data_IF_291674678696
#
_entry.id   IF_291674678696
#
_cell.length_a   1.000
_cell.length_b   1.000
_cell.length_c   1.000
_cell.angle_alpha   90.00
_cell.angle_beta   90.00
_cell.angle_gamma   90.00
#
_symmetry.space_group_name_H-M   'P 1'
#
loop_
_entity.id
_entity.type
_entity.pdbx_description
1 polymer ?
#
# COMPACT_ATOMS: atom_id res chain seq x y z
N UNK A 1 20.57 -21.43 16.66
CA UNK A 1 19.43 -21.03 15.12
C UNK A 1 19.90 -19.89 14.12
N UNK A 2 20.33 -20.30 12.93
CA UNK A 2 20.46 -19.58 11.79
C UNK A 2 18.98 -18.81 10.81
N UNK A 3 18.99 -17.58 11.81
CA UNK A 3 17.88 -16.82 10.77
C UNK A 3 18.36 -16.53 9.33
N UNK A 4 17.90 -17.39 8.10
CA UNK A 4 17.95 -17.47 6.98
C UNK A 4 16.87 -16.42 6.67
N UNK A 5 17.54 -15.07 6.97
CA UNK A 5 16.36 -13.80 6.19
C UNK A 5 16.46 -13.77 4.56
N UNK A 6 15.16 -13.84 4.51
CA UNK A 6 14.92 -13.85 2.63
C UNK A 6 14.78 -12.41 2.29
N UNK A 7 15.94 -11.65 1.69
CA UNK A 7 15.59 -10.73 1.22
C UNK A 7 14.82 -10.78 -0.07
N UNK A 8 13.39 -9.68 -0.11
CA UNK A 8 12.63 -9.64 -1.12
C UNK A 8 12.49 -8.90 -1.94
N UNK A 9 13.46 -8.51 -2.96
CA UNK A 9 13.93 -7.66 -3.65
C UNK A 9 13.03 -6.70 -4.65
N UNK A 10 12.65 -6.10 -4.29
CA UNK A 10 11.33 -5.25 -5.29
C UNK A 10 12.20 -4.55 -6.45
N UNK A 11 12.16 -4.80 -7.52
CA UNK A 11 13.24 -3.67 -8.51
C UNK A 11 12.26 -2.75 -9.53
N UNK A 12 10.90 -3.30 -9.17
CA UNK A 12 9.54 -2.16 -10.03
C UNK A 12 9.26 -1.80 -9.44
N UNK A 13 8.62 -0.46 -9.42
CA UNK A 13 7.47 0.48 -8.97
C UNK A 13 6.47 -0.34 -9.12
N UNK A 14 5.62 -0.42 -8.22
CA UNK A 14 4.19 -0.94 -7.94
C UNK A 14 3.19 -0.20 -6.85
N UNK A 15 2.43 0.19 -7.63
CA UNK A 15 1.11 0.84 -6.05
C UNK A 15 0.16 -0.19 -6.09
N UNK A 16 -0.27 -0.15 -4.64
CA UNK A 16 -1.90 -0.76 -4.27
C UNK A 16 -2.48 0.04 -4.03
N UNK A 17 -3.66 -0.27 -3.80
CA UNK A 17 -4.79 1.01 -3.53
C UNK A 17 -6.10 0.40 -2.99
N UNK A 18 -6.76 1.09 -2.07
CA UNK A 18 -8.42 1.05 -2.23
C UNK A 18 -8.41 2.27 -2.64
N UNK A 19 -9.84 2.33 -3.21
CA UNK A 19 -10.85 3.30 -4.51
C UNK A 19 -12.18 3.33 -3.66
N UNK A 20 -12.95 4.20 -3.63
CA UNK A 20 -14.63 4.69 -3.66
C UNK A 20 -14.87 3.80 -4.53
N UNK A 21 -16.64 3.83 -4.35
CA UNK A 21 -16.98 2.74 -4.64
C UNK A 21 -17.87 3.95 -5.99
N UNK A 22 -17.97 5.21 -5.73
CA UNK A 22 -18.74 5.85 -6.42
C UNK A 22 -17.82 7.40 -7.14
N UNK A 23 -16.65 7.07 -6.62
CA UNK A 23 -15.48 8.47 -7.24
C UNK A 23 -14.55 7.59 -7.61
N UNK A 24 -13.92 7.74 -8.77
CA UNK A 24 -12.80 7.24 -9.61
C UNK A 24 -11.43 8.00 -9.08
N UNK A 25 -11.53 8.82 -9.15
CA UNK A 25 -10.73 10.00 -8.26
C UNK A 25 -9.77 10.02 -6.39
N UNK A 26 -11.41 8.96 -5.87
CA UNK A 26 -11.41 9.12 -4.45
C UNK A 26 -10.51 7.65 -3.71
N UNK A 27 -9.47 7.53 -3.38
CA UNK A 27 -8.56 6.65 -2.87
C UNK A 27 -8.07 7.08 -0.97
N UNK A 28 -9.48 6.05 -0.31
CA UNK A 28 -8.91 6.13 1.05
C UNK A 28 -7.27 5.29 1.61
N UNK A 29 -6.56 4.76 0.76
CA UNK A 29 -5.42 4.47 0.86
C UNK A 29 -4.75 4.14 -0.40
N UNK A 30 -3.56 4.89 -1.11
CA UNK A 30 -2.70 4.93 -1.64
C UNK A 30 -0.99 4.30 -1.01
N UNK A 31 -0.71 3.23 -1.46
CA UNK A 31 0.80 2.49 -1.43
C UNK A 31 1.31 2.36 -2.28
N UNK A 32 2.50 3.89 -2.66
CA UNK A 32 3.52 3.48 -3.74
C UNK A 32 4.75 2.22 -2.76
N UNK A 33 5.07 1.51 -3.88
CA UNK A 33 6.13 0.81 -3.52
C UNK A 33 7.47 1.53 -4.39
N UNK A 34 8.42 1.97 -3.87
CA UNK A 34 9.47 2.51 -5.16
C UNK A 34 11.26 2.22 -4.45
N UNK A 35 11.44 1.06 -5.01
CA UNK A 35 13.06 0.64 -4.63
C UNK A 35 13.87 1.42 -5.06
N UNK A 36 13.58 2.26 -6.69
CA UNK A 36 14.53 3.26 -6.64
C UNK A 36 14.78 4.40 -5.77
N UNK A 37 13.66 4.94 -5.18
CA UNK A 37 14.12 6.05 -3.83
C UNK A 37 14.10 4.93 -2.46
N UNK A 38 14.57 3.65 -2.54
CA UNK A 38 14.31 3.15 -1.09
C UNK A 38 13.25 3.66 0.09
N UNK A 39 12.03 3.39 -0.85
CA UNK A 39 10.98 4.41 0.11
C UNK A 39 9.60 3.25 -0.29
N UNK A 40 8.82 3.18 0.92
CA UNK A 40 7.20 3.05 0.95
C UNK A 40 6.53 4.76 0.55
N UNK A 41 5.56 4.79 0.45
CA UNK A 41 5.17 6.01 0.14
C UNK A 41 3.72 5.55 0.47
N UNK A 42 3.28 6.09 1.02
CA UNK A 42 1.30 6.05 1.73
C UNK A 42 1.03 7.33 1.72
N UNK A 43 -0.33 7.55 0.93
CA UNK A 43 -1.18 8.80 0.78
C UNK A 43 -2.55 8.54 0.73
N UNK A 44 -3.45 9.51 0.91
CA UNK A 44 -4.64 9.09 0.23
C UNK A 44 -4.86 10.19 -0.92
N UNK A 45 -5.97 9.94 -1.78
CA UNK A 45 -6.48 11.44 -2.95
C UNK A 45 -7.92 11.45 -2.60
N UNK A 46 -8.35 12.72 -2.14
CA UNK A 46 -9.82 13.15 -2.10
C UNK A 46 -10.51 13.21 -3.24
N UNK A 47 -12.03 13.49 -3.26
CA UNK A 47 -13.22 13.23 -4.31
C UNK A 47 -12.18 14.74 -5.43
N UNK A 48 -11.52 15.73 -5.16
CA UNK A 48 -11.50 16.24 -5.80
C UNK A 48 -9.92 15.99 -6.63
N UNK A 49 -9.53 14.84 -6.77
CA UNK A 49 -8.44 14.83 -7.41
C UNK A 49 -6.99 14.75 -7.22
N UNK A 50 -6.72 15.60 -5.80
CA UNK A 50 -5.47 15.92 -5.28
C UNK A 50 -4.77 14.79 -3.97
N UNK A 51 -3.81 14.13 -4.44
CA UNK A 51 -3.49 13.73 -3.16
C UNK A 51 -2.85 14.97 -2.34
N UNK A 52 -3.06 14.13 -0.86
CA UNK A 52 -2.77 14.63 0.07
C UNK A 52 -1.30 14.72 0.27
N UNK A 53 -0.27 15.41 1.74
CA UNK A 53 1.26 15.17 2.07
C UNK A 53 1.36 13.57 2.34
N UNK A 54 2.53 13.77 1.55
CA UNK A 54 3.31 12.02 1.09
C UNK A 54 4.05 11.55 2.42
N UNK A 55 3.14 10.13 2.69
CA UNK A 55 3.76 9.45 4.06
C UNK A 55 5.14 8.83 3.43
N UNK A 56 6.24 9.29 3.72
CA UNK A 56 7.38 7.99 2.84
C UNK A 56 8.15 7.35 4.27
N UNK A 57 8.75 6.11 3.93
CA UNK A 57 9.34 5.41 5.11
C UNK A 57 10.28 4.92 4.15
N UNK A 58 11.15 4.08 4.34
CA UNK A 58 12.70 3.90 4.06
C UNK A 58 11.89 1.85 3.79
N UNK A 59 12.44 1.37 3.19
CA UNK A 59 12.43 0.06 2.79
C UNK A 59 13.26 -1.16 3.64
N UNK A 60 13.16 -1.11 5.14
CA UNK A 60 13.50 -1.59 5.55
C UNK A 60 12.34 -3.35 6.13
N UNK A 61 12.86 -4.47 5.63
CA UNK A 61 12.24 -5.40 5.90
C UNK A 61 12.56 -5.96 7.70
N UNK A 62 11.45 -6.38 8.59
CA UNK A 62 11.98 -6.83 9.62
C UNK A 62 11.58 -8.44 9.93
N UNK A 63 11.77 -8.92 10.04
CA UNK A 63 11.66 -10.85 9.99
C UNK A 63 10.47 -11.52 9.19
N UNK A 64 11.29 -10.63 7.94
CA UNK A 64 10.38 -11.13 6.90
C UNK A 64 8.94 -10.37 6.51
N UNK A 65 8.24 -9.70 7.39
CA UNK A 65 7.13 -8.89 7.25
C UNK A 65 7.52 -7.18 7.12
N UNK A 66 6.41 -6.28 6.54
CA UNK A 66 6.24 -5.51 6.16
C UNK A 66 4.92 -4.82 6.71
N UNK A 67 4.72 -4.32 8.00
CA UNK A 67 4.04 -3.74 8.72
C UNK A 67 4.45 -2.56 8.69
N UNK A 68 2.88 -1.54 8.18
CA UNK A 68 2.88 0.36 9.13
C UNK A 68 1.23 0.53 9.27
N UNK A 69 1.29 0.87 10.39
CA UNK A 69 -0.22 2.35 10.38
C UNK A 69 -0.21 3.16 9.68
N UNK A 70 -1.06 3.02 9.19
CA UNK A 70 -1.63 4.19 8.06
C UNK A 70 -2.58 4.88 8.77
N UNK A 71 -2.48 5.89 9.43
CA UNK A 71 -3.63 6.77 10.25
C UNK A 71 -4.74 7.29 8.71
N UNK A 72 -5.88 6.45 8.86
CA UNK A 72 -7.11 6.71 8.23
C UNK A 72 -7.29 8.37 7.84
N UNK A 73 -6.99 9.10 6.82
CA UNK A 73 -7.33 10.59 6.62
C UNK A 73 -8.70 10.55 6.06
N UNK A 74 -9.47 9.79 5.42
CA UNK A 74 -10.87 9.45 5.40
C UNK A 74 -11.57 8.56 5.65
N UNK A 75 -12.82 8.20 5.54
CA UNK A 75 -13.49 7.48 6.66
C UNK A 75 -13.01 6.13 5.53
N UNK A 76 -12.86 4.86 5.87
CA UNK A 76 -12.23 3.53 5.56
C UNK A 76 -13.35 2.90 4.36
N UNK A 77 -14.97 3.20 5.24
CA UNK A 77 -16.04 2.43 4.73
C UNK A 77 -16.30 2.56 3.57
N UNK A 78 -15.74 3.99 2.70
CA UNK A 78 -15.88 4.35 1.23
C UNK A 78 -15.00 3.44 1.12
N UNK A 79 -14.18 2.62 1.05
CA UNK A 79 -13.22 1.82 0.37
C UNK A 79 -14.29 0.31 -0.24
N UNK A 80 -14.14 -0.06 -1.52
CA UNK A 80 -14.92 -0.88 -2.09
C UNK A 80 -14.53 -1.75 -2.89
N UNK A 81 -13.07 -1.25 -3.74
CA UNK A 81 -12.07 -2.10 -4.19
C UNK A 81 -11.13 -1.86 -4.24
N UNK A 82 -9.93 -2.96 -4.52
CA UNK A 82 -8.63 -3.22 -4.04
C UNK A 82 -8.50 -3.05 -5.67
N UNK A 83 -7.18 -2.65 -5.76
CA UNK A 83 -6.34 -2.70 -7.00
C UNK A 83 -4.85 -2.24 -7.07
N UNK A 84 -4.04 -3.32 -7.78
CA UNK A 84 -2.71 -3.33 -8.18
C UNK A 84 -2.43 -2.60 -9.01
N UNK A 85 -1.30 -1.96 -9.29
CA UNK A 85 -1.20 -0.76 -10.25
C UNK A 85 0.48 -1.15 -10.42
N UNK A 86 0.94 -1.42 -11.79
CA UNK A 86 2.60 -1.32 -12.37
C UNK A 86 2.91 -2.87 -12.04
N UNK A 87 4.55 -3.13 -12.64
CA UNK A 87 5.41 -4.01 -12.93
C UNK A 87 5.43 -5.08 -11.53
N UNK A 88 4.06 -5.94 -11.63
CA UNK A 88 3.99 -6.90 -10.03
C UNK A 88 3.66 -7.87 -10.64
N UNK A 89 4.35 -9.62 -10.19
CA UNK A 89 3.63 -11.01 -10.48
C UNK A 89 2.70 -10.93 -9.25
N UNK A 90 1.54 -10.94 -9.24
CA UNK A 90 0.65 -11.29 -8.04
C UNK A 90 0.37 -12.49 -8.18
N UNK A 91 1.01 -13.46 -7.35
CA UNK A 91 0.57 -14.95 -7.46
C UNK A 91 -0.46 -15.32 -6.31
N UNK A 92 -0.93 -14.33 -5.17
CA UNK A 92 -1.81 -14.83 -4.30
C UNK A 92 -2.69 -13.18 -3.70
N UNK A 93 -3.96 -13.15 -3.36
CA UNK A 93 -4.75 -11.89 -2.70
C UNK A 93 -5.37 -12.99 -1.50
N UNK A 94 -5.20 -12.87 -0.18
CA UNK A 94 -5.86 -12.86 1.04
C UNK A 94 -6.90 -11.76 1.52
N UNK A 95 -7.61 -11.28 1.63
CA UNK A 95 -8.20 -10.89 2.78
C UNK A 95 -8.96 -11.48 3.73
N UNK A 96 -8.37 -11.11 5.66
CA UNK A 96 -8.78 -11.41 6.44
C UNK A 96 -9.74 -11.01 7.51
N UNK A 97 -10.85 -11.15 7.77
CA UNK A 97 -11.35 -10.26 8.68
C UNK A 97 -11.09 -10.55 10.06
N UNK A 98 -10.63 -9.78 10.98
CA UNK A 98 -10.38 -9.26 11.78
C UNK A 98 -11.43 -10.20 13.02
N UNK A 99 -11.46 -11.17 13.73
CA UNK A 99 -12.41 -11.35 14.67
C UNK A 99 -13.24 -10.05 15.48
N UNK A 100 -14.64 -10.29 15.73
CA UNK A 100 -14.90 -9.37 16.00
C UNK A 100 -14.72 -9.13 17.61
#
# INVERSE_FOLDING_TARGET
>A
MSLVGCAIIFVFRFELEILCSNVLACRPLHISIRPQEDAFVFNSMFQNGLFDIEERRKLVVLNDYWYKFYSHRMDFKLGTQFRVIGLVDVTEYAFFKTPE
#
